data_IF_821842869886
#
_entry.id   IF_821842869886
#
_cell.length_a   1.000
_cell.length_b   1.000
_cell.length_c   1.000
_cell.angle_alpha   90.00
_cell.angle_beta   90.00
_cell.angle_gamma   90.00
#
_symmetry.space_group_name_H-M   'P 1'
#
loop_
_entity.id
_entity.type
_entity.pdbx_description
1 polymer ?
#
# COMPACT_ATOMS: atom_id res chain seq x y z
N UNK A 1 -26.45 -35.90 0.11
CA UNK A 1 -24.84 -35.80 -0.97
C UNK A 1 -24.90 -33.93 -1.71
N UNK A 2 -26.28 -33.89 -2.50
CA UNK A 2 -25.87 -32.32 -2.27
C UNK A 2 -25.46 -31.50 -1.45
N UNK A 3 -26.36 -31.60 -0.36
CA UNK A 3 -25.58 -30.78 0.82
C UNK A 3 -24.27 -30.57 0.78
N UNK A 4 -23.04 -31.48 0.28
CA UNK A 4 -21.63 -31.87 1.07
C UNK A 4 -21.29 -30.96 -0.28
N UNK A 5 -21.95 -31.05 -1.55
CA UNK A 5 -21.04 -30.36 -2.86
C UNK A 5 -21.63 -28.68 -3.11
N UNK A 6 -22.97 -28.32 -2.25
CA UNK A 6 -22.89 -27.01 -1.93
C UNK A 6 -22.13 -26.62 -0.89
N UNK A 7 -21.77 -27.50 0.29
CA UNK A 7 -20.87 -26.49 1.39
C UNK A 7 -18.87 -26.61 0.85
N UNK A 8 -19.12 -27.53 0.00
CA UNK A 8 -17.61 -27.53 -0.93
C UNK A 8 -17.53 -26.59 -2.03
N UNK A 9 -18.29 -25.93 -2.09
CA UNK A 9 -18.77 -24.93 -3.54
C UNK A 9 -18.71 -23.56 -2.66
N UNK A 10 -19.51 -23.40 -1.57
CA UNK A 10 -19.27 -22.57 -0.51
C UNK A 10 -18.04 -22.11 -0.12
N UNK A 11 -16.66 -23.29 0.47
CA UNK A 11 -15.46 -22.85 0.65
C UNK A 11 -14.60 -22.50 -0.18
N UNK A 12 -14.95 -23.01 -1.92
CA UNK A 12 -13.98 -22.73 -2.46
C UNK A 12 -13.95 -21.31 -3.18
N UNK A 13 -15.16 -20.93 -2.96
CA UNK A 13 -15.57 -19.02 -3.61
C UNK A 13 -15.03 -18.45 -2.20
N UNK A 14 -15.57 -18.69 -1.27
CA UNK A 14 -14.75 -17.57 -0.14
C UNK A 14 -13.63 -17.93 0.16
N UNK A 15 -12.46 -18.76 -0.01
CA UNK A 15 -11.15 -18.64 -0.60
C UNK A 15 -10.57 -18.36 -1.60
N UNK A 16 -11.47 -18.34 -2.72
CA UNK A 16 -10.99 -17.41 -4.26
C UNK A 16 -11.11 -16.06 -4.20
N UNK A 17 -11.77 -15.30 -3.28
CA UNK A 17 -12.22 -13.76 -3.20
C UNK A 17 -11.03 -13.36 -2.28
N UNK A 18 -10.64 -12.33 -2.94
CA UNK A 18 -9.96 -10.92 -1.98
C UNK A 18 -9.83 -9.74 -2.88
N UNK A 19 -9.26 -8.79 -2.40
CA UNK A 19 -8.62 -7.65 -2.83
C UNK A 19 -6.79 -8.00 -2.61
N UNK A 20 -6.69 -8.70 -3.81
CA UNK A 20 -5.18 -9.09 -4.11
C UNK A 20 -4.19 -7.89 -4.18
N UNK A 21 -3.49 -7.54 -3.29
CA UNK A 21 -2.13 -6.16 -3.41
C UNK A 21 -0.86 -6.56 -3.73
N UNK A 22 -0.36 -5.56 -4.88
CA UNK A 22 1.22 -6.02 -4.92
C UNK A 22 1.88 -5.09 -4.02
N UNK A 23 2.58 -5.67 -3.00
CA UNK A 23 3.69 -4.42 -2.66
C UNK A 23 4.67 -5.38 -2.56
N UNK A 24 5.80 -4.99 -2.62
CA UNK A 24 7.40 -5.41 -2.56
C UNK A 24 7.87 -6.38 -3.47
N UNK A 25 7.05 -6.31 -5.10
CA UNK A 25 7.10 -7.85 -5.38
C UNK A 25 6.24 -8.93 -5.42
N UNK A 26 5.63 -9.34 -4.50
CA UNK A 26 5.08 -10.12 -3.83
C UNK A 26 3.27 -9.76 -3.75
N UNK A 27 2.57 -10.97 -4.15
CA UNK A 27 0.95 -10.55 -4.53
C UNK A 27 0.91 -11.07 -3.07
N UNK A 28 0.29 -10.20 -2.32
CA UNK A 28 -0.12 -10.39 -1.21
C UNK A 28 -1.97 -10.72 -1.22
N UNK A 29 -2.42 -12.12 -0.19
CA UNK A 29 -1.54 -12.18 0.49
C UNK A 29 -0.97 -13.36 0.35
N UNK A 30 0.67 -13.61 0.16
CA UNK A 30 1.10 -14.19 0.36
C UNK A 30 0.86 -15.35 1.46
N UNK A 31 0.94 -16.94 1.54
CA UNK A 31 1.01 -17.69 2.31
C UNK A 31 1.85 -17.53 3.72
N UNK A 32 2.70 -16.41 3.10
CA UNK A 32 3.80 -16.84 4.32
C UNK A 32 4.41 -15.26 4.82
N UNK A 33 3.77 -14.55 4.58
CA UNK A 33 4.22 -12.55 4.73
C UNK A 33 4.50 -12.63 6.30
N UNK A 34 3.75 -13.55 7.06
CA UNK A 34 4.01 -12.90 8.62
C UNK A 34 5.15 -13.59 8.92
N UNK A 35 5.98 -15.00 8.02
CA UNK A 35 7.51 -15.81 8.37
C UNK A 35 8.35 -15.86 7.00
N UNK A 36 7.93 -14.57 6.17
CA UNK A 36 8.85 -13.70 5.20
C UNK A 36 9.47 -13.01 6.17
N UNK A 37 11.09 -13.03 5.44
CA UNK A 37 11.77 -12.25 6.16
C UNK A 37 11.74 -11.20 6.47
N UNK A 38 11.93 -10.17 7.47
CA UNK A 38 12.08 -8.81 7.74
C UNK A 38 12.62 -7.87 6.15
N UNK A 39 11.63 -7.52 5.37
CA UNK A 39 12.18 -6.98 4.48
C UNK A 39 12.90 -5.57 4.73
N UNK A 40 14.05 -5.18 5.03
CA UNK A 40 14.84 -4.33 5.62
C UNK A 40 15.07 -3.19 4.89
N UNK A 41 14.16 -2.08 5.60
CA UNK A 41 13.43 -0.68 4.69
C UNK A 41 14.76 -0.17 5.54
N UNK A 42 15.56 1.04 4.75
CA UNK A 42 16.69 2.13 5.93
C UNK A 42 15.57 2.51 6.56
N UNK A 43 16.22 3.68 7.57
CA UNK A 43 15.60 4.51 8.46
C UNK A 43 15.18 5.24 6.89
N UNK A 44 14.15 6.28 7.54
CA UNK A 44 13.38 7.45 6.33
C UNK A 44 14.18 8.34 6.54
N UNK A 45 14.21 9.56 5.77
CA UNK A 45 14.68 10.68 6.13
C UNK A 45 14.38 11.06 7.64
N UNK A 46 14.96 11.85 8.36
CA UNK A 46 14.56 12.50 10.02
C UNK A 46 13.36 13.21 10.11
N UNK A 47 12.95 14.01 9.04
CA UNK A 47 12.20 14.76 8.84
C UNK A 47 10.97 14.17 7.64
N UNK A 48 10.24 13.54 8.57
CA UNK A 48 8.76 13.26 7.83
C UNK A 48 8.60 13.59 7.07
N UNK A 49 7.97 15.00 6.88
CA UNK A 49 7.40 15.75 5.92
C UNK A 49 8.20 16.77 5.05
N UNK A 50 8.84 15.80 4.09
CA UNK A 50 9.99 16.79 3.21
C UNK A 50 9.21 17.03 2.14
N UNK A 51 8.08 16.25 1.71
CA UNK A 51 6.91 16.50 0.55
C UNK A 51 6.36 17.98 0.83
N UNK A 52 5.46 17.93 2.20
CA UNK A 52 5.00 19.30 2.55
C UNK A 52 5.51 20.36 2.78
N UNK A 53 7.09 20.38 3.58
CA UNK A 53 8.17 21.31 2.97
C UNK A 53 8.13 21.94 2.06
N UNK A 54 8.20 20.63 0.90
CA UNK A 54 8.89 21.61 -0.74
C UNK A 54 7.41 22.18 -1.77
N UNK A 55 6.25 21.35 -0.57
CA UNK A 55 4.96 22.32 -1.00
C UNK A 55 4.85 23.73 -0.80
N UNK A 56 5.30 23.74 0.38
CA UNK A 56 5.41 24.91 1.46
C UNK A 56 6.37 26.00 0.56
N UNK A 57 7.51 25.89 0.16
CA UNK A 57 8.23 26.81 -0.23
C UNK A 57 7.78 27.10 -2.00
N UNK A 58 7.51 26.04 -2.52
CA UNK A 58 7.20 26.23 -4.04
C UNK A 58 5.71 27.65 -3.81
N UNK A 59 4.86 27.07 -3.41
CA UNK A 59 3.67 27.66 -2.91
C UNK A 59 4.03 29.07 -2.50
N UNK A 60 5.17 29.48 -1.14
CA UNK A 60 5.90 30.83 -1.11
C UNK A 60 6.04 31.45 -2.33
N UNK A 61 7.16 30.60 -2.97
CA UNK A 61 8.01 31.48 -4.32
C UNK A 61 6.81 31.73 -5.40
N UNK A 62 5.79 30.73 -5.63
CA UNK A 62 4.63 31.52 -6.62
C UNK A 62 3.91 32.63 -5.96
N UNK A 63 3.87 32.59 -4.94
CA UNK A 63 2.68 33.94 -4.42
C UNK A 63 3.76 34.93 -3.99
N UNK A 64 5.43 35.03 -4.28
CA UNK A 64 6.05 36.13 -4.60
C UNK A 64 6.36 36.19 -5.88
N UNK A 65 6.21 35.58 -6.98
CA UNK A 65 6.43 36.08 -8.17
C UNK A 65 5.27 36.55 -8.79
N UNK A 66 4.00 36.23 -8.21
CA UNK A 66 2.56 37.10 -8.69
C UNK A 66 2.52 38.01 -7.79
N UNK A 67 2.84 38.66 -6.71
CA UNK A 67 2.90 39.35 -6.00
C UNK A 67 4.47 40.69 -6.18
N UNK A 68 4.96 40.29 -7.08
CA UNK A 68 6.01 40.69 -8.13
C UNK A 68 5.94 41.29 -9.49
N UNK A 69 4.49 41.08 -9.70
CA UNK A 69 4.05 41.43 -10.89
C UNK A 69 3.14 42.60 -10.94
#
# INVERSE_FOLDING_TARGET
>A
MHAAWCGLGLLVLAGSTGCQITEGGQTLPSAYYLSDDVQYFPAGPEFKLSREAAAMKEYQANQQLQGRR
#
